data_IF_757951589888
#
_entry.id   IF_757951589888
#
_cell.length_a   1.000
_cell.length_b   1.000
_cell.length_c   1.000
_cell.angle_alpha   90.00
_cell.angle_beta   90.00
_cell.angle_gamma   90.00
#
_symmetry.space_group_name_H-M   'P 1'
#
loop_
_entity.id
_entity.type
_entity.pdbx_description
1 polymer ?
#
# COMPACT_ATOMS: atom_id res chain seq x y z
N UNK A 1 4.90 -12.00 4.63
CA UNK A 1 4.83 -10.38 4.38
C UNK A 1 3.07 -9.92 4.93
N UNK A 2 3.39 -8.83 5.98
CA UNK A 2 2.22 -8.51 6.88
C UNK A 2 1.00 -7.72 6.40
N UNK A 3 1.27 -6.94 5.53
CA UNK A 3 0.70 -5.67 4.15
C UNK A 3 0.67 -6.26 2.86
N UNK A 4 -0.39 -5.80 2.03
CA UNK A 4 -0.76 -5.80 0.77
C UNK A 4 -0.76 -4.77 0.73
N UNK A 5 -0.57 -3.92 -0.19
CA UNK A 5 -1.06 -2.30 -0.62
C UNK A 5 -0.52 -2.30 -2.32
N UNK A 6 -1.29 -1.16 -2.83
CA UNK A 6 -1.27 -0.89 -3.93
C UNK A 6 0.01 0.30 -4.10
N UNK A 7 0.33 1.13 -4.93
CA UNK A 7 1.41 1.80 -5.10
C UNK A 7 1.08 3.57 -4.73
N UNK A 8 -0.25 3.67 -4.97
CA UNK A 8 -1.08 4.53 -4.55
C UNK A 8 -1.27 4.91 -3.01
N UNK A 9 -1.23 3.67 -2.31
CA UNK A 9 -1.51 3.70 -1.09
C UNK A 9 -0.04 3.35 -0.58
N UNK A 10 1.10 3.88 -0.61
CA UNK A 10 2.19 3.89 0.40
C UNK A 10 2.41 5.13 0.64
N UNK A 11 1.79 6.36 0.58
CA UNK A 11 1.81 8.03 1.78
C UNK A 11 0.84 7.69 2.95
N UNK A 12 0.06 6.10 3.13
CA UNK A 12 -1.21 6.24 4.07
C UNK A 12 0.05 5.63 5.45
N UNK A 13 1.08 5.06 5.26
CA UNK A 13 2.14 4.75 5.70
C UNK A 13 2.87 6.05 6.38
N UNK A 14 2.94 7.17 6.05
CA UNK A 14 3.41 8.31 6.90
C UNK A 14 3.65 8.49 8.22
N UNK A 15 4.40 8.04 9.01
CA UNK A 15 4.54 7.94 10.54
C UNK A 15 4.62 6.73 10.78
N UNK A 16 4.44 5.71 9.81
CA UNK A 16 4.54 4.05 10.13
C UNK A 16 5.71 3.86 10.79
N UNK A 17 6.03 2.89 11.37
CA UNK A 17 7.42 2.45 11.66
C UNK A 17 8.24 1.93 10.31
N UNK A 18 7.29 1.50 9.58
CA UNK A 18 7.89 0.89 7.96
C UNK A 18 7.75 2.07 7.37
N UNK A 19 7.95 3.00 7.78
CA UNK A 19 7.96 4.62 7.17
C UNK A 19 9.37 4.55 6.66
N UNK A 20 10.11 4.98 6.11
CA UNK A 20 11.49 5.71 5.76
C UNK A 20 11.09 6.93 4.85
N UNK A 21 11.22 8.30 4.39
CA UNK A 21 11.43 9.54 3.97
C UNK A 21 12.91 9.63 3.86
N UNK A 22 13.22 9.19 2.95
CA UNK A 22 14.70 10.66 2.64
C UNK A 22 14.54 11.49 2.08
N UNK A 23 13.94 11.73 0.90
CA UNK A 23 13.94 13.38 -0.02
C UNK A 23 11.96 12.91 -0.31
N UNK A 24 11.57 14.44 0.26
CA UNK A 24 10.45 14.52 -0.48
C UNK A 24 9.91 14.49 -1.93
N UNK A 25 11.30 15.04 -2.82
CA UNK A 25 11.27 15.35 -4.33
C UNK A 25 10.85 14.06 -4.79
N UNK A 26 11.20 12.46 -3.98
CA UNK A 26 11.23 11.16 -4.86
C UNK A 26 9.61 10.71 -5.03
N UNK A 27 8.29 11.73 -4.29
CA UNK A 27 6.68 11.05 -4.54
C UNK A 27 6.83 11.07 -5.95
N UNK A 28 6.41 9.67 -6.14
CA UNK A 28 5.99 9.52 -7.63
C UNK A 28 4.07 9.51 -7.23
N UNK A 29 3.37 10.28 -7.98
CA UNK A 29 2.05 9.75 -7.96
C UNK A 29 1.61 8.76 -9.64
N UNK A 30 1.73 7.59 -8.94
CA UNK A 30 1.07 6.68 -9.64
C UNK A 30 -0.26 5.59 -9.24
N UNK A 31 -1.29 5.75 -9.82
CA UNK A 31 -2.49 4.97 -9.14
C UNK A 31 -2.56 3.43 -9.89
N UNK A 32 -1.22 3.23 -10.56
CA UNK A 32 -1.31 1.90 -11.12
C UNK A 32 -0.72 0.80 -9.83
N UNK A 33 -0.75 -0.28 -9.79
CA UNK A 33 -1.79 -0.55 -10.09
C UNK A 33 -3.19 -0.47 -9.76
N UNK A 34 -4.35 0.34 -10.04
CA UNK A 34 -5.74 0.80 -9.74
C UNK A 34 -6.40 0.69 -8.90
N UNK A 35 -7.08 0.54 -8.21
CA UNK A 35 -8.28 0.65 -7.17
C UNK A 35 -8.88 -1.06 -7.64
N UNK A 36 -9.50 -1.18 -8.14
CA UNK A 36 -10.30 -2.56 -9.28
C UNK A 36 -9.07 -3.68 -8.98
N UNK A 37 -7.82 -3.47 -9.73
CA UNK A 37 -7.24 -4.67 -9.16
C UNK A 37 -6.69 -4.71 -8.08
N UNK A 38 -6.51 -3.89 -7.05
CA UNK A 38 -6.08 -4.29 -5.84
C UNK A 38 -7.78 -4.86 -5.17
N UNK A 39 -8.63 -4.34 -5.33
CA UNK A 39 -9.96 -4.88 -4.95
C UNK A 39 -9.59 -6.61 -5.25
N UNK A 40 -9.10 -6.68 -6.59
CA UNK A 40 -9.27 -8.80 -6.87
C UNK A 40 -8.23 -9.26 -6.45
N UNK A 41 -7.37 -8.88 -6.48
CA UNK A 41 -5.81 -9.31 -5.38
C UNK A 41 -6.35 -9.40 -4.14
N UNK A 42 -6.83 -8.84 -3.20
CA UNK A 42 -7.36 -7.98 -1.82
C UNK A 42 -7.97 -9.48 -1.74
N UNK A 43 -9.19 -9.91 -2.82
CA UNK A 43 -10.01 -11.39 -2.55
C UNK A 43 -9.60 -12.06 -3.00
N UNK A 44 -8.48 -12.53 -3.97
CA UNK A 44 -7.88 -13.88 -4.17
C UNK A 44 -6.54 -14.11 -2.98
N UNK A 45 -6.32 -13.28 -2.70
CA UNK A 45 -5.44 -13.44 -1.41
C UNK A 45 -5.79 -13.52 0.16
N UNK A 46 -7.29 -13.71 0.14
CA UNK A 46 -7.97 -13.43 1.65
C UNK A 46 -7.67 -14.75 2.26
N UNK A 47 -7.10 -15.52 1.93
CA UNK A 47 -6.41 -16.53 3.05
C UNK A 47 -5.34 -16.05 3.51
N UNK A 48 -4.37 -15.18 3.17
CA UNK A 48 -3.19 -14.80 4.32
C UNK A 48 -3.65 -14.08 5.21
N UNK A 49 -4.84 -13.47 5.34
CA UNK A 49 -5.17 -12.42 6.60
C UNK A 49 -3.99 -11.16 6.72
N UNK A 50 -3.64 -10.65 5.83
CA UNK A 50 -2.98 -9.57 6.03
C UNK A 50 -3.47 -8.36 6.78
N UNK A 51 -2.26 -7.96 7.08
CA UNK A 51 -2.75 -6.43 8.28
C UNK A 51 -3.95 -5.37 7.59
N UNK A 52 -4.48 -4.68 8.12
CA UNK A 52 -5.12 -3.41 7.52
C UNK A 52 -4.26 -2.89 7.02
N UNK A 53 -4.62 -1.57 6.52
CA UNK A 53 -3.62 -0.19 5.73
C UNK A 53 -3.90 0.83 7.21
N UNK A 54 -3.08 1.58 7.25
CA UNK A 54 -3.10 2.59 8.25
C UNK A 54 -3.72 3.80 7.52
N UNK A 55 -4.45 4.77 8.41
CA UNK A 55 -5.30 5.80 8.18
C UNK A 55 -5.06 6.93 8.57
#
# INVERSE_FOLDING_TARGET
IEYLIGHYEYPLFEGHELWLEKDAGYRTEKTDPGPDFMRKVRKATKRFNFKPIPN
#
